data_IF_799436266240
#
_entry.id   IF_799436266240
#
_cell.length_a   1.000
_cell.length_b   1.000
_cell.length_c   1.000
_cell.angle_alpha   90.00
_cell.angle_beta   90.00
_cell.angle_gamma   90.00
#
_symmetry.space_group_name_H-M   'P 1'
#
loop_
_entity.id
_entity.type
_entity.pdbx_description
1 polymer ?
#
# COMPACT_ATOMS: atom_id res chain seq x y z
N UNK A 1 21.10 4.88 -0.96
CA UNK A 1 22.05 3.43 -0.53
C UNK A 1 21.44 2.43 0.08
N UNK A 2 20.61 1.63 -0.12
CA UNK A 2 20.15 0.54 0.18
C UNK A 2 20.11 -0.74 -1.07
N UNK A 3 20.80 -0.90 -1.41
CA UNK A 3 21.28 -1.78 -2.22
C UNK A 3 21.83 -3.36 -1.84
N UNK A 4 21.68 -3.26 -0.84
CA UNK A 4 21.73 -4.84 0.03
C UNK A 4 21.62 -5.39 1.42
N UNK A 5 20.20 -5.25 0.54
CA UNK A 5 19.07 -6.13 1.65
C UNK A 5 19.13 -7.58 1.54
N UNK A 6 20.06 -8.08 2.58
CA UNK A 6 20.33 -10.14 2.11
C UNK A 6 18.62 -10.45 1.79
N UNK A 7 18.95 -11.29 0.88
CA UNK A 7 17.64 -11.80 0.34
C UNK A 7 16.69 -12.50 1.29
N UNK A 8 17.45 -13.10 2.51
CA UNK A 8 16.82 -13.76 3.57
C UNK A 8 15.88 -12.95 4.35
N UNK A 9 15.85 -11.68 4.25
CA UNK A 9 14.82 -10.60 4.99
C UNK A 9 13.83 -10.09 4.29
N UNK A 10 13.04 -10.58 2.70
CA UNK A 10 12.15 -9.88 2.32
C UNK A 10 10.93 -10.38 2.78
N UNK A 11 10.96 -11.99 3.19
CA UNK A 11 9.91 -12.54 3.93
C UNK A 11 9.66 -12.12 4.68
N UNK A 12 10.25 -11.51 5.82
CA UNK A 12 9.74 -10.78 7.20
C UNK A 12 9.88 -9.57 7.20
N UNK A 13 10.47 -8.76 5.93
CA UNK A 13 9.45 -7.11 5.51
C UNK A 13 8.79 -7.72 5.11
N UNK A 14 7.78 -7.85 4.19
CA UNK A 14 6.61 -8.34 3.91
C UNK A 14 5.47 -8.59 4.47
N UNK A 15 6.13 -9.55 5.46
CA UNK A 15 5.04 -9.92 6.45
C UNK A 15 4.73 -8.60 7.64
N UNK A 16 6.55 -7.69 8.27
CA UNK A 16 5.86 -6.32 8.80
C UNK A 16 4.92 -5.07 7.84
N UNK A 17 5.15 -5.55 6.55
CA UNK A 17 4.45 -4.58 5.81
C UNK A 17 2.56 -5.08 6.02
N UNK A 18 2.45 -6.44 5.70
CA UNK A 18 1.40 -6.71 5.97
C UNK A 18 0.47 -6.30 6.94
N UNK A 19 1.50 -6.83 7.96
CA UNK A 19 1.08 -6.48 9.65
C UNK A 19 0.30 -5.29 9.57
N UNK A 20 1.20 -4.04 9.54
CA UNK A 20 1.31 -2.97 9.18
C UNK A 20 0.04 -2.32 8.68
N UNK A 21 0.17 -2.72 7.21
CA UNK A 21 -1.50 -2.43 6.63
C UNK A 21 -2.48 -2.83 7.06
N UNK A 22 -2.79 -3.99 8.03
CA UNK A 22 -3.71 -4.22 8.65
C UNK A 22 -4.19 -3.94 9.66
N UNK A 23 -2.99 -2.98 10.62
CA UNK A 23 -3.52 -2.62 11.75
C UNK A 23 -4.15 -0.94 11.33
N UNK A 24 -3.64 -0.46 9.87
CA UNK A 24 -4.39 0.83 9.64
C UNK A 24 -5.72 0.70 9.09
N UNK A 25 -6.12 -0.45 8.77
CA UNK A 25 -7.21 -0.42 7.72
C UNK A 25 -8.66 -0.67 8.66
N UNK A 26 -9.39 0.22 8.82
CA UNK A 26 -10.51 0.47 9.44
C UNK A 26 -11.57 -1.10 8.94
N UNK A 27 -11.45 -1.42 7.94
CA UNK A 27 -12.67 -1.89 6.72
C UNK A 27 -12.16 -3.43 7.11
N UNK A 28 -10.90 -4.01 8.06
CA UNK A 28 -10.41 -5.30 7.63
C UNK A 28 -9.66 -5.67 9.03
N UNK A 29 -9.86 -6.91 9.90
CA UNK A 29 -9.23 -7.19 11.16
C UNK A 29 -8.71 -8.62 10.77
N UNK A 30 -7.49 -8.51 11.73
CA UNK A 30 -6.93 -9.84 11.33
C UNK A 30 -7.71 -10.95 10.82
N UNK A 31 -8.83 -11.72 11.95
CA UNK A 31 -9.22 -12.10 12.43
C UNK A 31 -10.20 -12.99 10.89
N UNK A 32 -11.04 -11.84 10.35
CA UNK A 32 -11.61 -12.01 9.18
C UNK A 32 -10.65 -12.21 7.95
N UNK A 33 -9.45 -12.07 7.67
CA UNK A 33 -8.47 -12.25 6.83
C UNK A 33 -8.28 -13.26 7.15
N UNK A 34 -7.56 -13.87 8.17
CA UNK A 34 -7.29 -15.15 8.38
C UNK A 34 -8.43 -16.21 7.88
N UNK A 35 -9.56 -16.13 8.55
CA UNK A 35 -10.83 -16.75 7.83
C UNK A 35 -10.95 -17.04 6.62
N UNK A 36 -10.98 -16.03 5.49
CA UNK A 36 -10.97 -15.49 4.13
C UNK A 36 -9.85 -16.33 3.70
N UNK A 37 -8.81 -16.36 3.92
CA UNK A 37 -7.54 -16.97 3.58
C UNK A 37 -7.12 -18.31 3.33
N UNK A 38 -8.15 -18.88 4.38
CA UNK A 38 -8.27 -20.37 4.76
C UNK A 38 -7.67 -20.83 5.76
N UNK A 39 -7.32 -19.94 6.45
CA UNK A 39 -6.18 -20.48 7.43
C UNK A 39 -6.37 -20.00 8.88
N UNK A 40 -5.76 -21.00 9.94
CA UNK A 40 -6.34 -20.47 11.49
C UNK A 40 -5.90 -19.34 11.90
N UNK A 41 -6.36 -18.57 12.87
CA UNK A 41 -5.84 -17.57 13.55
C UNK A 41 -4.35 -17.69 13.65
N UNK A 42 -4.28 -18.55 14.69
CA UNK A 42 -2.83 -18.55 14.83
C UNK A 42 -1.65 -18.98 13.62
N UNK A 43 -2.03 -19.44 12.60
CA UNK A 43 -1.18 -19.99 11.38
C UNK A 43 -1.06 -18.84 10.46
N UNK A 44 -2.30 -18.07 10.48
CA UNK A 44 -1.60 -16.27 9.76
C UNK A 44 -1.18 -15.56 10.70
N UNK A 45 -1.25 -15.77 12.14
CA UNK A 45 -0.34 -14.52 13.08
C UNK A 45 1.29 -14.72 13.01
N UNK A 46 1.30 -16.40 13.10
CA UNK A 46 2.84 -16.16 12.77
C UNK A 46 3.97 -16.26 11.41
N UNK A 47 2.30 -15.89 10.17
CA UNK A 47 3.03 -15.38 9.04
C UNK A 47 3.25 -13.42 9.54
N UNK A 48 2.51 -13.00 9.30
CA UNK A 48 2.83 -11.50 10.20
C UNK A 48 3.54 -11.25 11.27
N UNK A 49 3.79 -12.23 11.77
CA UNK A 49 4.91 -12.28 12.94
C UNK A 49 6.65 -12.14 12.59
N UNK A 50 6.40 -12.82 10.81
CA UNK A 50 7.74 -13.09 10.16
C UNK A 50 8.39 -14.67 10.04
N UNK A 51 7.57 -15.78 11.62
CA UNK A 51 8.06 -16.80 11.96
C UNK A 51 8.15 -17.87 10.72
N UNK A 52 7.02 -17.55 9.82
CA UNK A 52 6.44 -18.64 8.70
C UNK A 52 6.40 -17.66 7.82
N UNK A 53 7.39 -17.97 6.46
CA UNK A 53 7.45 -16.85 5.29
C UNK A 53 5.75 -17.29 4.84
N UNK A 54 4.81 -16.38 4.06
CA UNK A 54 4.02 -16.59 3.02
C UNK A 54 4.05 -17.72 1.64
N UNK A 55 3.31 -18.15 1.29
CA UNK A 55 3.97 -18.86 0.47
C UNK A 55 3.19 -18.29 -0.62
N UNK A 56 3.83 -18.60 -2.33
CA UNK A 56 3.10 -17.59 -3.12
C UNK A 56 1.55 -17.68 -3.17
N UNK A 57 1.05 -18.87 -3.13
CA UNK A 57 -0.35 -18.92 -3.26
C UNK A 57 -0.89 -18.16 -2.22
N UNK A 58 -0.82 -18.17 -1.21
CA UNK A 58 -1.09 -17.31 0.09
C UNK A 58 -0.31 -16.15 0.10
N UNK A 59 0.58 -15.85 -0.90
CA UNK A 59 0.20 -14.38 -1.50
C UNK A 59 -0.62 -13.39 -2.30
N UNK A 60 -0.95 -14.43 -3.42
CA UNK A 60 -1.85 -14.14 -4.13
C UNK A 60 -3.53 -14.36 -3.74
N UNK A 61 -3.49 -15.23 -2.58
CA UNK A 61 -4.92 -15.06 -1.56
C UNK A 61 -5.27 -13.99 -0.96
N UNK A 62 -4.01 -13.59 -0.21
CA UNK A 62 -3.96 -12.02 0.15
C UNK A 62 -4.26 -11.27 -0.06
N UNK A 63 -3.61 -10.73 -1.19
CA UNK A 63 -3.85 -9.36 -2.23
C UNK A 63 -5.52 -9.72 -2.69
N UNK A 64 -5.74 -10.89 -2.81
CA UNK A 64 -7.47 -10.73 -3.41
C UNK A 64 -8.74 -10.47 -1.86
N UNK A 65 -7.85 -11.17 -0.96
CA UNK A 65 -8.66 -11.02 0.36
C UNK A 65 -8.52 -9.30 1.13
N UNK A 66 -7.34 -8.67 0.58
CA UNK A 66 -6.69 -7.48 1.23
C UNK A 66 -6.37 -6.89 0.31
N UNK A 67 -7.04 -6.05 -0.60
CA UNK A 67 -6.41 -5.21 -1.98
C UNK A 67 -5.56 -4.24 -1.50
N UNK A 68 -4.89 -4.32 -0.02
CA UNK A 68 -4.00 -3.02 -0.28
C UNK A 68 -3.10 -2.83 -1.18
N UNK A 69 -2.98 -1.06 -1.59
CA UNK A 69 -1.83 -1.38 -2.57
C UNK A 69 -0.39 -1.04 -2.32
N UNK A 70 -0.50 -1.07 -1.10
CA UNK A 70 0.98 -1.06 -0.27
C UNK A 70 1.96 -2.03 -0.52
N UNK A 71 1.15 -2.96 -0.31
CA UNK A 71 1.39 -5.01 -0.20
C UNK A 71 1.97 -5.00 -1.74
N UNK A 72 0.94 -3.94 -2.56
CA UNK A 72 1.37 -5.02 -4.31
C UNK A 72 2.69 -4.05 -4.99
N UNK A 73 2.45 -2.78 -4.26
CA UNK A 73 3.99 -1.84 -4.71
C UNK A 73 4.84 -2.41 -3.92
N UNK A 74 4.94 -3.14 -2.57
CA UNK A 74 6.58 -3.56 -2.36
C UNK A 74 6.66 -5.20 -3.28
N UNK A 75 5.53 -5.55 -4.09
CA UNK A 75 5.97 -6.87 -5.05
C UNK A 75 6.62 -6.38 -5.97
N UNK A 76 5.94 -4.96 -6.45
CA UNK A 76 6.41 -4.91 -8.19
C UNK A 76 7.36 -3.39 -7.60
N UNK A 77 8.25 -3.54 -6.62
CA UNK A 77 9.25 -2.93 -6.85
C UNK A 77 10.63 -3.54 -7.42
N UNK A 78 11.08 -1.75 -7.85
CA UNK A 78 12.50 -2.46 -9.06
C UNK A 78 11.59 -2.56 -10.62
N UNK A 79 10.28 -2.58 -10.98
CA UNK A 79 9.63 -2.84 -11.97
C UNK A 79 9.17 -1.74 -12.58
N UNK A 80 8.75 -2.16 -13.93
CA UNK A 80 8.23 -0.12 -14.56
C UNK A 80 6.71 -0.66 -13.78
N UNK A 81 5.93 -1.24 -13.34
CA UNK A 81 4.58 -1.36 -12.87
C UNK A 81 4.41 -0.59 -11.53
N UNK A 82 3.21 -0.05 -11.52
CA UNK A 82 3.14 0.75 -10.54
C UNK A 82 1.34 0.01 -10.22
N UNK A 83 1.06 -0.29 -8.53
CA UNK A 83 -0.12 -1.03 -8.24
C UNK A 83 -0.77 0.04 -8.32
N UNK A 84 -2.57 0.12 -9.04
CA UNK A 84 -3.36 1.07 -8.84
C UNK A 84 -4.34 0.25 -8.30
N UNK A 85 -5.63 1.55 -7.76
CA UNK A 85 -6.58 0.81 -7.31
C UNK A 85 -7.80 0.98 -8.46
N UNK A 86 -8.25 -0.05 -8.20
CA UNK A 86 -9.43 0.06 -8.79
C UNK A 86 -10.99 1.13 -8.10
N UNK A 87 -10.61 1.98 -8.92
CA UNK A 87 -11.93 2.53 -8.76
C UNK A 87 -13.40 2.50 -9.32
N UNK A 88 -14.42 1.90 -8.36
CA UNK A 88 -15.70 1.51 -9.27
C UNK A 88 -16.00 0.05 -8.89
N UNK A 89 -15.67 -0.29 -7.85
CA UNK A 89 -16.41 -1.66 -7.11
C UNK A 89 -17.37 -0.97 -5.95
N UNK A 90 -17.42 0.35 -5.70
CA UNK A 90 -18.57 0.82 -4.74
C UNK A 90 -19.66 1.22 -5.30
N UNK A 91 -20.89 0.76 -5.26
CA UNK A 91 -21.96 0.83 -5.39
C UNK A 91 -22.24 2.02 -5.44
N UNK A 92 -22.06 3.39 -6.62
CA UNK A 92 -22.32 4.23 -6.51
C UNK A 92 -22.15 5.11 -7.78
N UNK A 93 -22.96 6.50 -7.80
CA UNK A 93 -22.65 7.00 -9.63
C UNK A 93 -21.25 7.44 -10.22
N UNK A 94 -20.98 6.72 -10.98
CA UNK A 94 -19.92 7.09 -11.51
C UNK A 94 -19.25 8.66 -11.82
N UNK A 95 -19.96 9.70 -11.94
CA UNK A 95 -19.96 10.77 -11.73
C UNK A 95 -19.32 11.26 -9.90
N UNK A 96 -20.16 11.01 -9.05
CA UNK A 96 -19.05 11.19 -7.42
C UNK A 96 -18.60 10.64 -7.42
N UNK A 97 -17.90 9.23 -8.07
CA UNK A 97 -17.00 8.32 -8.00
C UNK A 97 -15.58 9.22 -8.68
N UNK A 98 -16.01 9.70 -9.93
CA UNK A 98 -14.67 10.94 -10.71
C UNK A 98 -14.52 11.58 -9.40
N UNK A 99 -15.56 12.25 -8.95
CA UNK A 99 -14.94 13.91 -8.17
C UNK A 99 -14.18 13.06 -6.81
N UNK A 100 -14.58 12.59 -6.41
CA UNK A 100 -14.17 11.60 -5.06
C UNK A 100 -12.52 11.33 -5.14
N UNK A 101 -12.22 10.65 -6.56
CA UNK A 101 -10.85 10.10 -7.28
C UNK A 101 -10.12 11.43 -7.09
N UNK A 102 -10.60 12.33 -8.20
CA UNK A 102 -9.94 13.76 -8.03
C UNK A 102 -9.96 14.76 -6.79
N UNK A 103 -10.55 14.90 -5.77
CA UNK A 103 -10.60 15.03 -4.62
C UNK A 103 -8.96 14.17 -4.53
N UNK A 104 -9.04 12.79 -4.07
CA UNK A 104 -7.94 12.35 -3.38
C UNK A 104 -6.49 12.72 -3.93
N UNK A 105 -6.36 13.13 -5.49
CA UNK A 105 -5.33 13.14 -5.87
C UNK A 105 -4.80 14.53 -5.44
N UNK A 106 -5.61 15.64 -5.07
CA UNK A 106 -5.45 17.05 -4.66
C UNK A 106 -5.11 16.99 -3.33
N UNK A 107 -5.66 15.83 -2.48
CA UNK A 107 -5.47 16.00 -1.09
C UNK A 107 -3.75 15.12 -1.11
N UNK A 108 -3.30 14.28 -1.47
CA UNK A 108 -2.59 13.15 -1.18
C UNK A 108 -1.20 14.13 -2.01
N UNK A 109 -1.06 14.70 -3.10
CA UNK A 109 -0.44 16.33 -3.32
C UNK A 109 -0.38 17.00 -2.72
N UNK A 110 -1.02 17.52 -1.96
CA UNK A 110 -0.96 18.67 -0.98
C UNK A 110 -0.42 18.13 0.41
N UNK A 111 -0.44 16.80 0.37
CA UNK A 111 0.18 15.95 1.61
C UNK A 111 1.91 16.19 1.55
N UNK A 112 2.34 15.79 0.22
CA UNK A 112 3.49 15.89 -0.16
C UNK A 112 4.27 17.19 -0.03
N UNK A 113 3.85 18.32 -0.44
CA UNK A 113 3.86 20.02 -0.35
C UNK A 113 4.26 20.02 1.35
N UNK A 114 3.25 19.61 2.21
CA UNK A 114 2.91 19.72 3.63
C UNK A 114 4.27 18.87 4.24
N UNK A 115 4.51 17.79 4.04
CA UNK A 115 5.75 16.77 4.37
C UNK A 115 7.14 17.42 3.36
N UNK A 116 7.44 18.04 2.61
CA UNK A 116 8.42 18.77 2.33
C UNK A 116 8.57 20.00 2.97
N UNK A 117 7.71 20.68 2.95
CA UNK A 117 7.45 21.74 4.37
C UNK A 117 7.53 21.61 5.52
N UNK A 118 7.49 20.38 6.11
CA UNK A 118 7.76 19.94 7.32
C UNK A 118 9.42 19.79 7.49
N UNK A 119 9.92 19.36 6.43
CA UNK A 119 11.35 18.53 6.45
C UNK A 119 12.51 19.69 6.04
N UNK A 120 11.74 20.60 5.55
CA UNK A 120 12.38 22.20 5.37
C UNK A 120 12.49 23.29 6.42
N UNK A 121 11.82 22.93 7.62
CA UNK A 121 12.00 23.74 8.31
C UNK A 121 13.57 23.98 9.16
N UNK A 122 14.08 22.90 9.47
CA UNK A 122 15.59 22.76 9.92
C UNK A 122 16.22 22.87 9.28
N UNK A 123 16.04 23.47 7.63
CA UNK A 123 17.08 23.23 6.61
C UNK A 123 17.74 21.84 6.53
N UNK A 124 17.32 20.53 7.27
CA UNK A 124 17.77 20.02 7.09
C UNK A 124 16.90 18.85 6.71
N UNK A 125 17.01 17.79 5.51
CA UNK A 125 16.22 16.65 5.04
C UNK A 125 17.54 15.39 5.60
N UNK A 126 16.73 14.76 6.86
CA UNK A 126 17.55 13.93 6.85
C UNK A 126 16.58 12.68 6.38
N UNK A 127 17.49 11.20 6.51
CA UNK A 127 16.85 10.22 6.33
C UNK A 127 14.88 9.95 6.26
N UNK A 128 14.22 9.81 7.71
CA UNK A 128 13.34 9.48 7.96
C UNK A 128 12.28 10.56 7.20
N UNK A 129 12.65 11.71 6.90
CA UNK A 129 12.08 12.83 5.74
C UNK A 129 11.93 12.65 4.40
N UNK A 130 13.40 11.70 3.94
CA UNK A 130 13.66 11.23 2.51
C UNK A 130 11.94 10.53 2.44
N UNK A 131 12.24 9.43 3.57
CA UNK A 131 11.23 8.57 3.43
C UNK A 131 9.67 8.62 3.66
N UNK A 132 9.24 9.89 4.40
CA UNK A 132 8.08 10.07 4.55
C UNK A 132 7.85 10.63 3.15
N UNK A 133 8.70 11.92 2.37
CA UNK A 133 8.66 12.37 1.56
C UNK A 133 8.37 11.63 0.16
N UNK A 134 8.90 10.21 0.31
CA UNK A 134 8.79 9.37 -0.99
C UNK A 134 7.26 8.36 -1.03
N UNK A 135 7.43 8.18 0.50
CA UNK A 135 5.89 7.64 0.61
C UNK A 135 4.75 8.52 0.13
N UNK A 136 4.76 9.96 0.60
CA UNK A 136 3.40 10.49 0.22
C UNK A 136 3.71 10.91 -1.50
N UNK A 137 4.60 10.67 -2.18
CA UNK A 137 4.95 11.34 -3.58
C UNK A 137 4.24 9.40 -3.89
N UNK A 138 4.86 8.53 -3.42
CA UNK A 138 4.02 7.29 -4.31
C UNK A 138 2.25 7.00 -3.68
N UNK A 139 1.80 7.35 -2.92
CA UNK A 139 0.60 7.49 -2.13
C UNK A 139 -0.05 8.68 -3.81
N UNK A 140 0.42 9.79 -3.77
CA UNK A 140 0.08 10.58 -4.61
C UNK A 140 0.21 10.06 -6.15
N UNK A 141 1.25 9.87 -6.49
CA UNK A 141 1.43 8.82 -7.81
C UNK A 141 -0.08 7.45 -8.35
N UNK A 142 0.26 6.79 -7.13
CA UNK A 142 -1.29 5.52 -7.21
C UNK A 142 -2.21 6.52 -7.43
N UNK A 143 -3.16 7.62 -6.76
CA UNK A 143 -4.31 8.00 -7.00
C UNK A 143 -4.43 8.65 -8.54
N UNK A 144 -3.18 9.18 -9.34
CA UNK A 144 -3.49 10.09 -10.03
C UNK A 144 -3.10 8.97 -11.23
N UNK A 145 -2.60 7.80 -11.04
CA UNK A 145 -2.50 6.67 -11.66
C UNK A 145 -4.13 5.62 -12.10
N UNK A 146 -4.90 5.82 -10.86
CA UNK A 146 -5.50 5.11 -10.85
C UNK A 146 -6.96 6.00 -11.09
N UNK A 147 -7.14 7.21 -11.15
CA UNK A 147 -7.96 8.25 -11.58
C UNK A 147 -7.65 7.82 -13.51
N UNK A 148 -6.49 7.90 -13.79
CA UNK A 148 -6.26 7.65 -15.16
C UNK A 148 -6.96 6.53 -15.49
N UNK A 149 -6.78 5.49 -14.77
CA UNK A 149 -7.14 3.80 -15.42
C UNK A 149 -8.56 4.23 -15.29
N UNK A 150 -9.33 4.57 -14.33
CA UNK A 150 -10.66 4.43 -14.35
C UNK A 150 -11.22 5.53 -15.68
N UNK A 151 -11.09 6.45 -15.90
CA UNK A 151 -11.00 7.49 -17.16
C UNK A 151 -10.88 6.85 -18.44
N UNK A 152 -9.55 6.14 -18.40
CA UNK A 152 -9.20 5.04 -19.87
C UNK A 152 -9.85 4.02 -20.00
N UNK A 153 -10.50 3.45 -18.77
CA UNK A 153 -11.32 2.20 -19.44
C UNK A 153 -12.88 2.46 -19.28
N UNK A 154 -13.39 3.83 -19.47
CA UNK A 154 -14.74 4.40 -19.93
C UNK A 154 -14.41 4.73 -21.52
#
# INVERSE_FOLDING_TARGET
MLDDVHVKDRGAQFSFLVRQAISRSERYDIKTIAKRMGLSYQAFYQRLNGSTPFAADEIRRLIAVFPDPSIVSYLLRGTAYVAAERIGEAEGDPEDTLYQAAHRVVLEASDVLREIDVALRDHRIDHRDTASIVKEIEDAERSLISLRTFIAGR
#
